data_IF_257403137724
#
_entry.id   IF_257403137724
#
_cell.length_a   1.000
_cell.length_b   1.000
_cell.length_c   1.000
_cell.angle_alpha   90.00
_cell.angle_beta   90.00
_cell.angle_gamma   90.00
#
_symmetry.space_group_name_H-M   'P 1'
#
loop_
_entity.id
_entity.type
_entity.pdbx_description
1 polymer ?
#
# COMPACT_ATOMS: atom_id res chain seq x y z
N UNK A 1 21.01 18.23 9.37
CA UNK A 1 19.80 17.54 9.17
C UNK A 1 20.40 16.25 9.32
N UNK A 2 19.96 14.95 10.08
CA UNK A 2 20.40 13.79 10.54
C UNK A 2 20.03 13.01 9.10
N UNK A 3 20.68 12.32 8.07
CA UNK A 3 20.17 11.35 7.46
C UNK A 3 18.85 10.52 7.72
N UNK A 4 18.26 10.14 6.85
CA UNK A 4 16.68 9.25 7.08
C UNK A 4 17.50 8.07 7.65
N UNK A 5 18.29 7.01 7.09
CA UNK A 5 18.91 6.25 7.45
C UNK A 5 19.92 6.35 8.34
N UNK A 6 20.26 5.20 9.57
CA UNK A 6 21.16 5.43 10.52
C UNK A 6 22.21 4.89 10.13
N UNK A 7 22.42 4.32 8.90
CA UNK A 7 23.59 3.32 8.39
C UNK A 7 23.45 3.00 7.02
N UNK A 8 24.34 4.23 6.76
CA UNK A 8 24.55 4.28 4.95
C UNK A 8 25.73 3.89 4.20
N UNK A 9 26.26 3.43 4.79
CA UNK A 9 27.79 3.18 4.23
C UNK A 9 27.48 2.30 3.13
N UNK A 10 26.47 1.65 2.49
CA UNK A 10 26.35 1.06 1.28
C UNK A 10 26.23 2.13 0.48
N UNK A 11 26.18 3.50 0.82
CA UNK A 11 26.13 4.15 -0.61
C UNK A 11 27.39 5.15 -0.89
N UNK A 12 28.41 4.84 -0.34
CA UNK A 12 29.56 5.61 -0.43
C UNK A 12 29.89 5.98 -2.27
N UNK A 13 29.73 4.71 -2.72
CA UNK A 13 29.74 4.87 -4.50
C UNK A 13 31.28 4.68 -4.34
N UNK A 14 32.48 5.43 -4.91
CA UNK A 14 33.42 5.49 -5.50
C UNK A 14 34.24 6.05 -4.53
N UNK A 15 33.30 6.77 -3.51
CA UNK A 15 34.20 7.76 -2.32
C UNK A 15 34.63 9.24 -2.75
N UNK A 16 34.37 9.10 -4.49
CA UNK A 16 34.90 10.95 -4.85
C UNK A 16 33.81 11.89 -3.97
N UNK A 17 34.69 12.93 -4.15
CA UNK A 17 33.36 14.17 -3.99
C UNK A 17 32.54 14.80 -5.66
N UNK A 18 32.02 15.46 -4.57
CA UNK A 18 30.78 15.91 -6.32
C UNK A 18 31.35 16.94 -5.98
N UNK A 19 30.55 17.96 -7.39
CA UNK A 19 31.11 18.88 -7.96
C UNK A 19 31.10 20.38 -6.82
N UNK A 20 30.13 20.00 -5.80
CA UNK A 20 29.98 21.23 -4.64
C UNK A 20 31.39 20.67 -3.59
N UNK A 21 32.20 19.71 -4.01
CA UNK A 21 33.33 19.22 -2.96
C UNK A 21 32.90 18.77 -1.84
N UNK A 22 31.75 18.30 -1.93
CA UNK A 22 31.17 16.99 -0.25
C UNK A 22 31.36 15.62 -0.58
N UNK A 23 31.68 15.07 0.32
CA UNK A 23 31.79 13.73 0.47
C UNK A 23 30.44 13.39 0.62
N UNK A 24 30.03 12.44 0.63
CA UNK A 24 28.36 11.97 0.98
C UNK A 24 27.94 12.40 2.50
N UNK A 25 28.63 12.37 3.75
CA UNK A 25 28.25 12.50 4.76
C UNK A 25 27.60 14.17 5.00
N UNK A 26 28.73 14.76 4.50
CA UNK A 26 28.59 16.54 4.20
C UNK A 26 27.39 16.75 3.26
N UNK A 27 27.27 16.08 2.19
CA UNK A 27 25.82 16.22 1.55
C UNK A 27 24.72 15.60 1.85
N UNK A 28 25.00 14.80 2.66
CA UNK A 28 23.62 14.18 4.19
C UNK A 28 22.83 15.34 4.69
N UNK A 29 24.07 16.03 5.17
CA UNK A 29 23.77 16.81 6.42
C UNK A 29 23.08 18.31 5.93
N UNK A 30 23.39 18.85 4.74
CA UNK A 30 23.06 19.61 3.84
C UNK A 30 21.51 19.64 3.06
N UNK A 31 21.34 18.08 2.34
CA UNK A 31 20.02 17.82 2.05
C UNK A 31 19.09 18.45 3.07
N UNK A 32 17.74 18.78 2.30
CA UNK A 32 16.52 19.22 2.83
C UNK A 32 15.59 18.79 1.97
N UNK A 33 14.95 17.16 2.47
CA UNK A 33 14.07 16.56 1.44
C UNK A 33 12.61 18.10 1.41
N UNK A 34 12.70 18.69 2.52
CA UNK A 34 11.65 19.47 2.39
C UNK A 34 11.57 20.53 1.56
N UNK A 35 12.44 20.72 0.67
CA UNK A 35 12.44 21.59 -0.46
C UNK A 35 11.98 21.23 -2.25
N UNK A 36 11.33 19.90 -1.69
CA UNK A 36 10.88 19.36 -3.03
C UNK A 36 9.63 18.91 -2.26
N UNK A 37 8.20 19.43 -3.08
CA UNK A 37 6.75 18.45 -2.60
C UNK A 37 7.01 17.09 -2.54
N UNK A 38 6.77 16.10 -2.04
CA UNK A 38 6.78 14.59 -2.45
C UNK A 38 5.04 14.44 -1.84
N UNK A 39 4.85 13.41 -3.30
CA UNK A 39 3.38 12.78 -2.94
C UNK A 39 3.63 11.90 -1.37
N UNK A 40 2.18 11.39 -0.96
CA UNK A 40 1.84 10.95 -0.14
C UNK A 40 1.99 9.19 -0.86
N UNK A 41 2.14 8.16 -0.48
CA UNK A 41 2.45 6.37 -0.66
C UNK A 41 1.27 6.08 -0.19
N UNK A 42 0.17 5.12 -0.48
CA UNK A 42 -0.42 4.34 -0.14
C UNK A 42 -0.29 2.79 -0.95
N UNK A 43 -1.05 2.13 0.03
CA UNK A 43 -1.40 0.20 -0.99
C UNK A 43 -2.50 0.51 -0.74
N UNK A 44 -3.45 -0.45 -1.90
CA UNK A 44 -4.42 -1.05 -1.94
C UNK A 44 -4.32 -2.59 -2.55
N UNK A 45 -5.15 -3.36 -1.37
CA UNK A 45 -5.18 -4.68 -1.72
C UNK A 45 -5.86 -5.32 -2.62
N UNK A 46 -6.29 -5.70 -3.20
CA UNK A 46 -6.97 -6.61 -4.04
C UNK A 46 -7.14 -8.04 -4.00
N UNK A 47 -8.37 -8.46 -3.03
CA UNK A 47 -8.07 -9.86 -2.80
C UNK A 47 -9.35 -10.74 -3.20
N UNK A 48 -9.19 -11.49 -4.06
CA UNK A 48 -10.01 -12.07 -4.54
C UNK A 48 -10.29 -13.47 -4.03
N UNK A 49 -11.28 -13.84 -4.17
CA UNK A 49 -12.04 -15.03 -3.71
C UNK A 49 -13.08 -15.92 -4.57
N UNK A 50 -12.64 -17.36 -4.52
CA UNK A 50 -13.22 -18.25 -5.19
C UNK A 50 -13.49 -19.79 -4.52
N UNK A 51 -14.79 -20.24 -4.47
CA UNK A 51 -15.92 -21.70 -3.99
C UNK A 51 -15.15 -22.44 -4.98
N UNK A 52 -14.57 -23.97 -3.70
CA UNK A 52 -14.21 -25.17 -4.58
C UNK A 52 -12.85 -25.12 -4.17
N UNK A 53 -12.02 -26.09 -5.42
CA UNK A 53 -10.95 -26.56 -5.30
C UNK A 53 -9.78 -25.73 -5.84
N UNK A 54 -10.41 -25.45 -7.16
CA UNK A 54 -9.94 -24.16 -7.88
C UNK A 54 -10.61 -22.86 -8.44
N UNK A 55 -9.80 -22.06 -9.20
CA UNK A 55 -10.37 -21.48 -9.41
C UNK A 55 -10.38 -21.21 -11.21
N UNK A 56 -11.03 -21.40 -11.50
CA UNK A 56 -10.96 -22.26 -13.19
C UNK A 56 -11.71 -21.35 -13.94
N UNK A 57 -12.54 -20.57 -13.56
CA UNK A 57 -13.40 -19.32 -14.28
C UNK A 57 -13.84 -18.22 -13.40
N UNK A 58 -14.23 -17.24 -13.86
CA UNK A 58 -14.10 -16.01 -13.47
C UNK A 58 -15.89 -15.99 -12.58
N UNK A 59 -16.39 -16.77 -13.05
CA UNK A 59 -17.92 -17.37 -12.29
C UNK A 59 -17.44 -17.49 -10.98
N UNK A 60 -18.54 -16.97 -10.30
CA UNK A 60 -18.63 -16.93 -8.55
C UNK A 60 -17.44 -16.30 -8.19
N UNK A 61 -16.46 -15.76 -9.06
CA UNK A 61 -15.12 -15.24 -8.09
C UNK A 61 -15.91 -13.84 -6.85
N UNK A 62 -15.26 -13.96 -5.93
CA UNK A 62 -15.30 -12.42 -5.00
C UNK A 62 -14.34 -11.85 -4.91
N UNK A 63 -14.30 -10.42 -4.47
CA UNK A 63 -13.38 -9.54 -4.46
C UNK A 63 -14.31 -9.09 -3.12
N UNK A 64 -12.91 -8.86 -2.29
CA UNK A 64 -12.99 -8.20 -0.37
C UNK A 64 -12.99 -6.90 -1.27
N UNK A 65 -14.01 -5.98 -0.44
CA UNK A 65 -14.21 -5.07 -0.28
C UNK A 65 -14.71 -4.38 1.44
N UNK A 66 -14.11 -3.40 1.95
CA UNK A 66 -14.35 -2.22 3.10
C UNK A 66 -15.31 -0.83 2.74
N UNK A 67 -16.08 -1.02 3.38
CA UNK A 67 -16.95 0.19 3.44
C UNK A 67 -16.28 1.40 4.44
N UNK A 68 -16.19 2.36 3.99
CA UNK A 68 -16.09 3.67 4.51
C UNK A 68 -16.13 4.15 5.12
N UNK A 69 -15.49 4.27 6.36
CA UNK A 69 -16.30 5.34 7.36
C UNK A 69 -15.49 6.44 7.56
N UNK A 70 -15.05 7.30 6.66
CA UNK A 70 -14.72 8.57 7.04
C UNK A 70 -14.63 9.20 5.67
N UNK A 71 -14.39 10.12 5.24
CA UNK A 71 -14.08 11.13 4.48
C UNK A 71 -12.87 11.02 3.56
N UNK A 72 -12.35 10.89 2.10
CA UNK A 72 -13.49 11.13 1.07
C UNK A 72 -14.32 9.58 1.06
N UNK A 73 -15.27 10.18 0.03
CA UNK A 73 -16.14 8.87 -0.36
C UNK A 73 -16.87 7.99 1.18
N UNK A 74 -16.90 8.94 1.83
CA UNK A 74 -17.60 8.36 3.15
C UNK A 74 -18.69 7.50 2.65
N UNK A 75 -18.88 6.27 3.22
CA UNK A 75 -20.29 4.99 2.81
C UNK A 75 -20.09 4.11 1.57
N UNK A 76 -18.90 4.58 0.85
CA UNK A 76 -18.92 3.85 -0.34
C UNK A 76 -17.54 2.35 -0.10
N UNK A 77 -17.81 1.50 -1.07
CA UNK A 77 -17.17 0.63 -1.03
C UNK A 77 -15.84 0.88 -1.63
N UNK A 78 -14.82 0.45 -1.03
CA UNK A 78 -13.36 0.66 -1.18
C UNK A 78 -12.32 -0.83 -1.51
N UNK A 79 -11.31 -1.04 -1.99
CA UNK A 79 -10.33 -1.97 -1.43
C UNK A 79 -9.32 -1.53 -0.28
N UNK A 80 -9.45 -2.41 0.38
CA UNK A 80 -8.49 -2.65 1.77
C UNK A 80 -7.25 -2.08 1.44
N UNK A 81 -7.00 -0.95 2.33
CA UNK A 81 -5.94 -0.18 1.74
C UNK A 81 -5.39 1.33 2.82
N UNK A 82 -4.45 1.69 2.73
CA UNK A 82 -3.96 3.02 3.25
C UNK A 82 -2.34 3.51 3.03
N UNK A 83 -2.62 4.53 4.09
CA UNK A 83 -1.04 5.31 4.40
C UNK A 83 0.27 4.24 4.07
N UNK A 84 1.36 4.34 3.69
CA UNK A 84 2.21 3.50 4.17
C UNK A 84 3.40 4.51 4.71
N UNK A 85 3.93 3.94 6.31
CA UNK A 85 4.38 4.53 7.45
C UNK A 85 6.38 4.81 6.78
N UNK A 86 7.12 5.82 7.18
CA UNK A 86 7.96 6.58 6.62
C UNK A 86 9.29 5.24 6.79
N UNK A 87 9.19 4.01 7.86
CA UNK A 87 9.94 3.26 7.92
C UNK A 87 9.10 1.81 7.72
N UNK A 88 8.19 1.63 6.48
CA UNK A 88 7.66 0.33 5.95
C UNK A 88 7.71 0.33 5.15
N UNK A 89 7.67 -1.26 4.16
CA UNK A 89 8.21 -1.15 2.86
C UNK A 89 6.46 -1.32 2.29
N UNK A 90 6.54 -0.83 1.17
CA UNK A 90 4.93 -1.56 0.48
C UNK A 90 4.31 -2.51 1.09
N UNK A 91 5.02 -3.35 0.49
CA UNK A 91 4.19 -5.05 0.70
C UNK A 91 3.94 -5.09 2.45
N UNK A 92 4.41 -4.67 3.27
CA UNK A 92 4.55 -5.07 4.69
C UNK A 92 3.13 -3.27 4.80
N UNK A 93 2.86 -2.28 4.66
CA UNK A 93 1.78 -1.65 4.66
C UNK A 93 0.81 -2.25 3.86
N UNK A 94 0.89 -3.29 2.65
CA UNK A 94 -0.49 -3.99 2.35
C UNK A 94 -1.02 -4.66 3.72
N UNK A 95 -0.17 -5.74 3.78
CA UNK A 95 -0.29 -6.29 4.80
C UNK A 95 -0.80 -5.94 5.96
N UNK A 96 -0.41 -5.01 6.78
CA UNK A 96 -1.24 -4.30 8.15
C UNK A 96 -2.32 -3.67 7.38
N UNK A 97 -2.55 -2.66 6.44
CA UNK A 97 -3.94 -2.55 6.14
C UNK A 97 -4.94 -3.26 6.26
N UNK A 98 -4.68 -4.71 5.28
CA UNK A 98 -5.72 -5.24 4.83
C UNK A 98 -5.57 -6.44 6.62
N UNK A 99 -5.08 -6.20 7.56
CA UNK A 99 -5.57 -7.27 8.63
C UNK A 99 -6.04 -6.25 9.46
N UNK A 100 -5.66 -4.53 9.46
CA UNK A 100 -5.96 -4.02 10.38
C UNK A 100 -8.13 -3.75 9.54
N UNK A 101 -8.13 -4.02 8.88
CA UNK A 101 -9.30 -3.66 8.49
C UNK A 101 -10.50 -4.50 8.03
N UNK A 102 -9.66 -5.61 7.78
CA UNK A 102 -10.59 -6.78 7.23
C UNK A 102 -10.23 -8.13 8.60
N UNK A 103 -8.99 -8.27 9.28
CA UNK A 103 -8.80 -9.40 9.68
C UNK A 103 -7.96 -9.96 9.35
N UNK A 104 -7.65 -10.29 7.79
CA UNK A 104 -7.47 -11.32 7.17
C UNK A 104 -5.70 -10.94 7.05
N UNK A 105 -4.91 -12.03 7.24
CA UNK A 105 -3.71 -12.00 7.43
C UNK A 105 -2.93 -13.10 6.78
N UNK A 106 -1.47 -13.21 6.75
CA UNK A 106 -0.87 -14.33 6.65
C UNK A 106 -0.69 -14.19 4.83
N UNK A 107 -1.54 -13.58 4.32
CA UNK A 107 -1.72 -13.94 2.66
C UNK A 107 0.06 -13.30 1.79
N UNK A 108 -0.05 -13.89 0.90
CA UNK A 108 1.16 -13.64 -0.09
C UNK A 108 0.42 -12.95 -0.80
N UNK A 109 1.13 -11.71 -1.26
CA UNK A 109 0.49 -10.86 -2.06
C UNK A 109 1.37 -10.69 -3.14
N UNK A 110 0.66 -10.39 -4.48
CA UNK A 110 1.91 -9.95 -5.33
C UNK A 110 1.47 -8.43 -5.48
N UNK A 111 2.73 -7.95 -6.06
CA UNK A 111 2.40 -6.26 -6.62
C UNK A 111 2.18 -6.52 -8.17
N UNK A 112 1.35 -5.52 -8.29
CA UNK A 112 0.25 -5.90 -9.91
C UNK A 112 0.36 -4.21 -10.68
N UNK A 113 -0.09 -3.42 -10.03
CA UNK A 113 0.26 -1.87 -10.60
C UNK A 113 0.40 -0.85 -9.54
N UNK A 114 0.76 0.20 -10.17
CA UNK A 114 1.24 1.78 -9.29
C UNK A 114 0.16 2.65 -10.13
N UNK A 115 -0.49 2.93 -9.69
CA UNK A 115 -1.65 4.15 -10.01
C UNK A 115 -1.06 5.69 -9.43
N UNK A 116 -0.98 7.02 -10.41
CA UNK A 116 -0.38 8.24 -9.64
C UNK A 116 -1.53 9.53 -10.75
N UNK A 117 -2.54 8.82 -11.07
CA UNK A 117 -3.09 10.26 -11.62
C UNK A 117 -3.17 11.31 -10.54
N UNK A 118 -3.03 12.76 -11.01
CA UNK A 118 -2.50 13.78 -10.37
C UNK A 118 -3.67 14.26 -9.36
N UNK A 119 -5.43 13.28 -10.22
CA UNK A 119 -6.25 14.08 -9.35
C UNK A 119 -6.85 12.84 -8.61
N UNK A 120 -6.49 11.90 -8.19
CA UNK A 120 -6.90 10.56 -7.95
C UNK A 120 -7.66 10.86 -6.51
N UNK A 121 -7.11 11.41 -5.53
CA UNK A 121 -7.30 11.98 -4.06
C UNK A 121 -7.74 13.29 -3.71
N UNK A 122 -8.51 13.89 -3.60
CA UNK A 122 -8.58 15.58 -2.93
C UNK A 122 -8.08 16.38 -2.17
N UNK A 123 -7.40 14.83 -1.42
CA UNK A 123 -6.87 15.57 -0.04
C UNK A 123 -4.94 16.06 -0.36
N UNK A 124 -4.59 15.45 -1.26
CA UNK A 124 -2.86 15.47 -1.49
C UNK A 124 -2.57 14.64 -2.78
N UNK A 125 -1.58 15.26 -3.65
CA UNK A 125 -0.89 14.06 -4.16
C UNK A 125 -0.85 13.10 -3.51
N UNK A 126 -1.64 11.90 -4.08
CA UNK A 126 -1.49 10.20 -3.59
C UNK A 126 -0.71 9.51 -4.44
N UNK A 127 -0.12 8.90 -4.31
CA UNK A 127 0.46 7.29 -5.49
C UNK A 127 0.14 6.18 -4.98
N UNK A 128 -0.70 5.08 -5.32
CA UNK A 128 -1.05 4.11 -4.87
C UNK A 128 -0.12 2.60 -5.07
N UNK A 129 -0.61 1.83 -4.80
CA UNK A 129 0.64 0.27 -5.19
C UNK A 129 -0.30 -0.39 -5.13
N UNK A 130 -1.02 -1.42 -6.04
CA UNK A 130 -1.71 -2.17 -5.73
C UNK A 130 -1.29 -3.53 -5.73
N UNK A 131 -1.62 -4.39 -4.27
CA UNK A 131 -0.96 -5.68 -4.79
C UNK A 131 -2.70 -6.77 -4.49
N UNK A 132 -1.98 -7.88 -4.91
CA UNK A 132 -3.34 -8.78 -5.35
C UNK A 132 -2.88 -10.21 -4.46
N UNK A 133 -4.31 -10.74 -4.39
CA UNK A 133 -3.89 -12.71 -4.50
C UNK A 133 -5.54 -13.02 -4.60
N UNK A 134 -5.35 -14.42 -4.63
CA UNK A 134 -6.49 -14.92 -5.11
C UNK A 134 -6.33 -16.12 -4.18
N UNK A 135 -7.44 -16.45 -2.93
CA UNK A 135 -7.51 -17.38 -2.30
C UNK A 135 -8.99 -18.48 -2.57
N UNK A 136 -8.92 -19.52 -1.77
CA UNK A 136 -10.28 -20.17 -1.42
C UNK A 136 -10.95 -19.45 -0.34
N UNK A 137 -12.50 -18.90 -0.94
CA UNK A 137 -12.80 -18.57 0.34
C UNK A 137 -12.89 -18.68 1.69
N UNK A 138 -13.15 -19.90 1.93
CA UNK A 138 -12.75 -20.49 3.43
C UNK A 138 -11.22 -20.59 4.43
N UNK A 139 -10.69 -20.30 3.06
CA UNK A 139 -9.16 -19.92 3.46
C UNK A 139 -8.91 -18.64 4.58
N UNK A 140 -9.80 -17.99 4.39
CA UNK A 140 -9.79 -16.71 5.16
C UNK A 140 -10.98 -16.03 5.67
N UNK A 141 -10.78 -15.53 7.02
CA UNK A 141 -12.11 -15.47 7.77
C UNK A 141 -12.08 -13.20 7.83
N UNK A 142 -12.60 -13.01 6.83
CA UNK A 142 -13.31 -11.42 7.08
C UNK A 142 -14.00 -11.07 8.36
N UNK A 143 -13.63 -9.92 9.01
CA UNK A 143 -13.72 -9.04 10.04
C UNK A 143 -13.94 -7.79 9.77
N UNK A 144 -15.35 -6.79 10.06
CA UNK A 144 -14.50 -5.10 9.72
C UNK A 144 -13.53 -5.19 10.81
N UNK A 145 -12.51 -4.57 10.74
CA UNK A 145 -11.60 -3.56 11.63
C UNK A 145 -12.06 -2.32 12.02
N UNK A 146 -11.39 -1.77 12.78
CA UNK A 146 -11.31 -0.18 13.46
C UNK A 146 -11.66 0.74 12.83
N UNK A 147 -11.47 1.01 11.54
CA UNK A 147 -11.30 1.99 10.36
C UNK A 147 -12.34 1.73 9.64
N UNK A 148 -13.01 0.51 9.21
CA UNK A 148 -13.57 -0.07 8.45
C UNK A 148 -15.41 -0.51 9.10
N UNK A 149 -16.12 0.31 8.48
CA UNK A 149 -17.62 0.69 9.31
C UNK A 149 -18.33 -1.00 8.42
N UNK A 150 -17.39 -1.75 7.75
CA UNK A 150 -17.74 -3.16 6.98
C UNK A 150 -17.44 -3.58 6.26
N UNK A 151 -16.98 -4.91 6.27
CA UNK A 151 -15.98 -5.71 5.13
C UNK A 151 -16.52 -7.07 5.04
N UNK A 152 -17.00 -7.22 3.37
CA UNK A 152 -17.87 -8.42 2.67
C UNK A 152 -16.69 -8.38 1.47
N UNK A 153 -17.42 -9.70 1.39
CA UNK A 153 -17.07 -10.74 -0.34
C UNK A 153 -18.33 -9.61 -1.00
N UNK A 154 -17.86 -9.34 -2.07
CA UNK A 154 -18.25 -9.31 -3.32
C UNK A 154 -18.28 -9.75 -4.55
N UNK A 155 -19.47 -10.29 -5.22
CA UNK A 155 -19.12 -10.71 -6.18
C UNK A 155 -18.79 -10.21 -7.55
N UNK A 156 -18.01 -10.87 -8.22
CA UNK A 156 -17.37 -9.73 -9.58
C UNK A 156 -18.70 -10.55 -10.35
N UNK A 157 -19.55 -9.26 -11.36
CA UNK A 157 -19.89 -9.73 -12.13
C UNK A 157 -19.05 -8.70 -13.55
N UNK A 158 -18.88 -9.23 -14.65
CA UNK A 158 -18.22 -8.77 -15.81
C UNK A 158 -19.41 -8.49 -17.19
#
# INVERSE_FOLDING_TARGET
MTAFLNDFSKFYGTGEKNEAGQNLEEFLELYDPRKYETPSNTTDAVIFAYEGESCDSIDGLKVLLVKRSNHPSIGYWALPGGFANMREDLDETARRELEEETGVKGLVMEQIATYGDYDRDPRTRVITTAYMAVVPENAVKVQAGDDAADAVWCEVNL
#
